data_IF_243408889169
#
_entry.id   IF_243408889169
#
_cell.length_a   1.000
_cell.length_b   1.000
_cell.length_c   1.000
_cell.angle_alpha   90.00
_cell.angle_beta   90.00
_cell.angle_gamma   90.00
#
_symmetry.space_group_name_H-M   'P 1'
#
loop_
_entity.id
_entity.type
_entity.pdbx_description
1 polymer ?
#
# COMPACT_ATOMS: atom_id res chain seq x y z
N UNK A 1 23.82 33.43 8.99
CA UNK A 1 24.15 32.11 9.62
C UNK A 1 25.65 31.38 9.08
N UNK A 2 26.91 31.07 10.56
CA UNK A 2 27.72 30.77 10.76
C UNK A 2 27.90 29.34 10.44
N UNK A 3 28.38 28.57 8.92
CA UNK A 3 29.23 27.08 8.72
C UNK A 3 30.26 27.58 9.13
N UNK A 4 31.06 27.46 10.36
CA UNK A 4 32.37 27.00 10.31
C UNK A 4 32.27 25.42 9.60
N UNK A 5 33.07 25.14 8.43
CA UNK A 5 33.07 23.94 7.82
C UNK A 5 34.34 23.58 8.68
N UNK A 6 34.54 22.33 9.22
CA UNK A 6 35.71 21.90 9.91
C UNK A 6 36.30 21.28 8.20
N UNK A 7 37.71 21.63 8.17
CA UNK A 7 38.29 20.54 6.96
C UNK A 7 38.38 19.15 6.89
N UNK A 8 37.51 18.28 6.62
CA UNK A 8 38.34 17.09 6.29
C UNK A 8 39.28 16.57 6.20
N UNK A 9 40.12 16.19 6.05
CA UNK A 9 41.37 15.72 5.73
C UNK A 9 41.70 14.33 5.43
N UNK A 10 41.53 13.86 4.37
CA UNK A 10 41.88 12.64 3.76
C UNK A 10 42.42 11.90 3.68
N UNK A 11 43.80 12.98 3.38
CA UNK A 11 44.82 12.25 3.04
C UNK A 11 45.39 12.00 1.19
N UNK A 12 43.99 12.38 0.74
CA UNK A 12 44.02 12.03 -0.42
C UNK A 12 44.11 13.23 -1.95
N UNK A 13 45.01 13.18 -2.73
CA UNK A 13 44.86 14.22 -3.86
C UNK A 13 44.02 14.40 -4.73
N UNK A 14 42.92 13.99 -4.46
CA UNK A 14 41.43 13.74 -5.12
C UNK A 14 40.97 14.78 -4.54
N UNK A 15 39.93 15.60 -5.23
CA UNK A 15 38.95 16.73 -4.56
C UNK A 15 37.49 15.82 -4.09
N UNK A 16 37.19 16.31 -2.51
CA UNK A 16 35.88 15.70 -2.65
C UNK A 16 35.16 16.53 -2.64
N UNK A 17 34.19 15.70 -3.81
CA UNK A 17 33.01 16.47 -4.01
C UNK A 17 31.57 16.19 -2.95
N UNK A 18 31.32 17.53 -2.46
CA UNK A 18 30.25 17.43 -1.07
C UNK A 18 28.95 18.43 -2.05
N UNK A 19 27.80 17.22 -1.95
CA UNK A 19 26.61 17.51 -2.45
C UNK A 19 25.80 17.88 -1.82
N UNK A 20 25.04 18.79 -0.95
CA UNK A 20 24.24 19.40 -0.03
C UNK A 20 22.81 19.02 -0.54
N UNK A 21 22.06 17.78 -0.06
CA UNK A 21 20.58 17.61 -0.98
C UNK A 21 19.84 18.13 0.51
N UNK A 22 18.90 19.34 -0.48
CA UNK A 22 17.99 19.77 0.59
C UNK A 22 16.68 19.26 0.11
N UNK A 23 16.00 18.05 1.14
CA UNK A 23 14.62 17.44 1.06
C UNK A 23 13.57 18.57 1.63
N UNK A 24 12.81 18.70 0.47
CA UNK A 24 11.42 19.21 1.48
C UNK A 24 10.36 18.36 2.09
N UNK A 25 10.57 18.22 3.40
CA UNK A 25 9.50 16.97 3.87
C UNK A 25 8.14 17.50 2.82
N UNK A 26 7.15 18.72 2.69
CA UNK A 26 6.27 18.75 1.94
C UNK A 26 6.17 17.98 0.67
N UNK A 27 7.07 17.99 -0.21
CA UNK A 27 7.47 17.33 -1.67
C UNK A 27 7.19 16.05 -1.45
N UNK A 28 8.26 15.32 -0.36
CA UNK A 28 7.90 13.99 -0.36
C UNK A 28 6.95 13.56 0.09
N UNK A 29 6.51 14.30 0.95
CA UNK A 29 5.25 13.54 1.49
C UNK A 29 3.96 13.01 0.55
N UNK A 30 4.00 14.31 -0.19
CA UNK A 30 3.44 14.19 -1.59
C UNK A 30 3.74 13.37 -2.53
N UNK A 31 5.40 13.14 -2.68
CA UNK A 31 5.26 12.54 -4.08
C UNK A 31 4.97 11.06 -3.28
N UNK A 32 5.42 10.59 -1.60
CA UNK A 32 4.75 9.28 -1.12
C UNK A 32 3.87 9.01 -1.31
N UNK A 33 2.40 10.19 -0.99
CA UNK A 33 0.83 9.62 -0.62
C UNK A 33 0.83 9.67 -2.27
N UNK A 34 1.47 10.21 -3.19
CA UNK A 34 1.41 9.98 -4.78
C UNK A 34 1.77 8.47 -4.96
N UNK A 35 2.61 8.25 -4.72
CA UNK A 35 3.29 6.58 -4.98
C UNK A 35 2.57 5.78 -4.26
N UNK A 36 1.74 6.01 -2.98
CA UNK A 36 1.35 4.69 -2.30
C UNK A 36 -0.66 5.07 -2.79
N UNK A 37 -0.99 6.15 -3.48
CA UNK A 37 -1.86 6.17 -3.90
C UNK A 37 -2.67 4.71 -4.53
N UNK A 38 -3.39 4.15 -4.28
CA UNK A 38 -4.02 3.22 -5.02
C UNK A 38 -3.15 1.80 -4.12
N UNK A 39 -2.29 1.74 -3.78
CA UNK A 39 -1.63 0.48 -2.91
C UNK A 39 -3.05 -0.08 -1.97
N UNK A 40 -3.58 -0.70 -2.15
CA UNK A 40 -4.69 -1.23 -0.88
C UNK A 40 -3.82 -2.18 0.00
N UNK A 41 -3.96 -1.80 1.51
CA UNK A 41 -3.26 -2.41 2.40
C UNK A 41 -3.82 -3.83 2.32
N UNK A 42 -2.93 -4.72 1.90
CA UNK A 42 -3.42 -6.12 2.20
C UNK A 42 -2.67 -6.97 3.91
N UNK A 43 -3.53 -7.53 3.71
CA UNK A 43 -3.52 -8.31 5.54
C UNK A 43 -3.39 -9.82 5.26
N UNK A 44 -2.44 -10.71 5.76
CA UNK A 44 -2.34 -11.84 6.04
C UNK A 44 -3.16 -12.54 6.54
N UNK A 45 -4.04 -13.69 5.92
CA UNK A 45 -4.68 -14.56 6.62
C UNK A 45 -4.30 -15.86 6.76
N UNK A 46 -3.81 -15.88 7.84
CA UNK A 46 -3.03 -17.52 8.44
C UNK A 46 -4.01 -18.75 8.10
N UNK A 47 -5.27 -18.53 7.93
CA UNK A 47 -6.14 -19.82 7.81
C UNK A 47 -6.09 -19.74 6.23
N UNK A 48 -6.15 -18.42 5.39
CA UNK A 48 -5.63 -19.05 4.14
C UNK A 48 -4.66 -19.26 3.14
N UNK A 49 -3.50 -18.73 4.23
CA UNK A 49 -2.35 -19.47 3.98
C UNK A 49 -2.03 -20.97 4.18
N UNK A 50 -2.34 -21.33 5.50
CA UNK A 50 -2.90 -22.84 5.84
C UNK A 50 -3.44 -23.94 4.86
N UNK A 51 -4.53 -23.12 4.10
CA UNK A 51 -5.54 -23.98 3.50
C UNK A 51 -4.61 -24.10 2.13
N UNK A 52 -3.80 -22.93 1.60
CA UNK A 52 -3.01 -23.01 0.23
C UNK A 52 -1.49 -23.98 0.72
N UNK A 53 -0.84 -23.88 1.82
CA UNK A 53 0.11 -25.06 2.68
C UNK A 53 -0.26 -26.13 2.26
N UNK A 54 -1.47 -26.60 2.80
CA UNK A 54 -2.30 -28.10 2.96
C UNK A 54 -2.58 -29.08 1.28
N UNK A 55 -3.01 -27.69 0.40
CA UNK A 55 -3.49 -27.88 -1.08
C UNK A 55 -1.84 -28.36 -1.72
N UNK A 56 -0.57 -27.51 -1.44
CA UNK A 56 0.07 -27.56 -2.35
C UNK A 56 0.77 -29.05 -2.47
N UNK A 57 1.18 -29.19 -3.56
CA UNK A 57 2.53 -30.66 -4.22
C UNK A 57 3.86 -30.21 -3.23
N UNK A 58 3.95 -30.98 -2.10
CA UNK A 58 5.72 -30.84 -1.53
C UNK A 58 6.25 -31.86 -2.10
N UNK A 59 5.86 -32.69 -2.70
CA UNK A 59 6.85 -33.84 -3.44
C UNK A 59 8.26 -33.35 -3.70
N UNK A 60 9.23 -34.07 -2.99
CA UNK A 60 10.23 -33.77 -3.71
C UNK A 60 11.19 -34.51 -4.75
N UNK A 61 11.92 -33.99 -5.55
CA UNK A 61 12.79 -34.56 -6.60
C UNK A 61 14.24 -35.63 -6.38
N UNK A 62 15.15 -35.70 -7.76
CA UNK A 62 16.58 -35.99 -7.37
C UNK A 62 16.94 -34.80 -7.04
N UNK A 63 16.96 -33.82 -7.40
CA UNK A 63 17.74 -32.69 -7.72
C UNK A 63 17.09 -31.71 -6.34
N UNK A 64 18.39 -31.48 -5.40
CA UNK A 64 18.18 -30.72 -4.52
C UNK A 64 17.98 -29.21 -4.81
N UNK A 65 18.99 -28.86 -6.08
CA UNK A 65 18.49 -27.11 -6.23
C UNK A 65 17.06 -26.95 -7.25
N UNK A 66 16.68 -27.86 -7.47
CA UNK A 66 15.41 -27.97 -8.39
C UNK A 66 14.41 -27.69 -6.86
N UNK A 67 14.55 -29.04 -5.93
CA UNK A 67 13.64 -29.05 -4.49
C UNK A 67 13.55 -27.23 -3.88
N UNK A 68 14.64 -27.04 -3.69
CA UNK A 68 14.48 -25.79 -3.01
C UNK A 68 13.96 -24.57 -3.66
N UNK A 69 13.98 -24.74 -4.87
CA UNK A 69 13.60 -23.57 -6.11
C UNK A 69 12.14 -23.83 -5.92
N UNK A 70 11.76 -24.87 -6.21
CA UNK A 70 10.36 -25.39 -6.51
C UNK A 70 9.46 -25.04 -4.74
N UNK A 71 10.01 -25.70 -3.18
CA UNK A 71 9.76 -24.89 -2.43
C UNK A 71 9.67 -23.55 -2.06
N UNK A 72 10.53 -22.44 -2.24
CA UNK A 72 11.01 -20.84 -2.55
C UNK A 72 9.49 -20.32 -3.29
N UNK A 73 9.58 -20.91 -4.62
CA UNK A 73 8.20 -19.98 -5.31
C UNK A 73 7.26 -20.86 -4.66
N UNK A 74 6.47 -22.28 -4.36
CA UNK A 74 5.66 -22.36 -3.87
C UNK A 74 4.91 -21.49 -2.88
N UNK A 75 6.02 -21.52 -1.45
CA UNK A 75 6.24 -20.56 -0.38
C UNK A 75 5.39 -19.11 -0.58
N UNK A 76 6.03 -19.09 -1.82
CA UNK A 76 6.12 -16.78 -1.97
C UNK A 76 4.71 -17.26 -2.67
N UNK A 77 4.38 -18.44 -3.46
CA UNK A 77 2.95 -18.38 -3.99
C UNK A 77 1.58 -18.56 -2.95
N UNK A 78 1.92 -19.32 -2.26
CA UNK A 78 1.13 -19.60 -1.00
C UNK A 78 1.05 -18.02 -0.05
N UNK A 79 1.65 -17.56 0.69
CA UNK A 79 1.71 -16.08 0.69
C UNK A 79 1.19 -15.05 -0.12
N UNK A 80 1.25 -14.82 -0.90
CA UNK A 80 0.70 -14.36 -1.96
C UNK A 80 -1.03 -13.84 -2.27
N UNK A 81 -1.01 -15.83 -2.36
CA UNK A 81 -2.67 -16.13 -2.20
C UNK A 81 -3.60 -15.99 -1.39
N UNK A 82 -2.28 -15.42 0.01
CA UNK A 82 -2.69 -15.58 1.48
C UNK A 82 -3.29 -13.91 1.81
N UNK A 83 -2.57 -13.04 1.04
CA UNK A 83 -3.24 -11.45 1.07
C UNK A 83 -4.22 -11.36 0.58
N UNK A 84 -4.87 -10.71 1.85
CA UNK A 84 -6.31 -10.11 1.51
C UNK A 84 -6.37 -8.66 1.70
N UNK A 85 -7.35 -7.89 1.10
CA UNK A 85 -7.39 -6.88 1.08
C UNK A 85 -7.84 -6.20 2.55
N UNK A 86 -7.11 -5.56 3.54
CA UNK A 86 -7.35 -4.76 4.50
C UNK A 86 -8.39 -4.64 4.57
N UNK A 87 -9.79 -4.68 5.95
CA UNK A 87 -10.80 -4.29 5.86
C UNK A 87 -10.66 -2.77 6.35
N UNK A 88 -10.95 -2.07 5.70
CA UNK A 88 -10.66 -0.08 5.73
C UNK A 88 -12.03 -0.61 7.34
N UNK A 89 -11.53 0.15 8.13
CA UNK A 89 -12.30 -0.38 9.76
C UNK A 89 -13.76 0.83 8.81
N UNK A 90 -13.32 2.18 7.90
CA UNK A 90 -14.38 3.05 8.19
C UNK A 90 -15.41 1.80 7.43
N UNK A 91 -15.43 1.48 6.58
CA UNK A 91 -16.31 0.26 5.87
C UNK A 91 -17.24 -0.29 6.89
N UNK A 92 -16.76 -0.76 7.63
CA UNK A 92 -17.72 -1.73 8.96
C UNK A 92 -18.42 -0.32 9.99
N UNK A 93 -17.99 0.64 9.80
CA UNK A 93 -18.58 1.81 10.86
C UNK A 93 -19.88 2.13 9.83
N UNK A 94 -20.12 2.15 8.67
CA UNK A 94 -21.21 2.83 8.26
C UNK A 94 -22.27 1.49 7.85
N UNK A 95 -23.42 2.00 8.03
CA UNK A 95 -24.09 0.91 8.05
C UNK A 95 -24.40 0.32 6.45
N UNK A 96 -25.14 -0.47 5.75
CA UNK A 96 -25.19 -0.68 4.47
C UNK A 96 -26.35 0.31 3.98
N UNK A 97 -27.04 0.50 5.02
CA UNK A 97 -28.23 1.28 4.40
C UNK A 97 -27.63 2.46 3.96
N UNK A 98 -26.96 3.58 5.24
CA UNK A 98 -26.19 4.84 5.05
C UNK A 98 -25.28 4.27 3.85
N UNK A 99 -24.58 3.65 3.45
CA UNK A 99 -23.82 3.21 2.61
C UNK A 99 -24.44 3.28 1.06
N UNK A 100 -25.49 3.21 0.93
CA UNK A 100 -26.11 3.02 -0.50
C UNK A 100 -26.48 4.76 -0.45
N UNK A 101 -27.23 5.39 0.69
CA UNK A 101 -27.22 6.74 0.38
C UNK A 101 -26.12 7.43 0.12
N UNK A 102 -24.91 7.10 0.43
CA UNK A 102 -23.53 7.70 0.32
C UNK A 102 -23.11 7.64 -1.21
N UNK A 103 -23.04 6.50 -1.51
CA UNK A 103 -23.38 5.95 -3.36
C UNK A 103 -24.51 6.58 -3.74
N UNK A 104 -25.49 6.83 -3.58
CA UNK A 104 -26.39 7.70 -4.60
C UNK A 104 -26.61 8.90 -4.34
N UNK A 105 -26.01 9.81 -3.31
CA UNK A 105 -25.29 11.00 -3.21
C UNK A 105 -24.60 11.59 -4.13
N UNK A 106 -23.36 10.37 -4.16
CA UNK A 106 -22.32 10.53 -5.36
C UNK A 106 -22.69 10.41 -6.50
N UNK A 107 -23.35 9.88 -6.77
CA UNK A 107 -24.18 9.70 -8.40
C UNK A 107 -24.61 10.94 -8.78
N UNK A 108 -25.75 11.19 -7.84
CA UNK A 108 -26.68 12.64 -7.94
C UNK A 108 -25.49 13.44 -8.26
N UNK A 109 -24.57 13.84 -7.20
CA UNK A 109 -23.28 14.68 -7.65
C UNK A 109 -22.54 15.48 -9.08
N UNK A 110 -22.96 13.91 -9.66
CA UNK A 110 -21.88 13.98 -10.64
C UNK A 110 -23.01 14.10 -12.05
N UNK A 111 -23.99 14.12 -11.61
CA UNK A 111 -25.39 14.10 -12.74
C UNK A 111 -25.95 15.46 -13.21
N UNK A 112 -26.13 15.98 -12.20
CA UNK A 112 -27.07 17.51 -12.30
C UNK A 112 -27.11 18.05 -10.68
N UNK A 113 -26.97 19.55 -10.86
CA UNK A 113 -26.47 20.72 -9.78
C UNK A 113 -27.61 20.67 -9.04
N UNK A 114 -28.80 20.15 -9.48
CA UNK A 114 -30.23 21.18 -8.67
C UNK A 114 -31.06 19.98 -8.64
N UNK A 115 -30.84 18.85 -8.02
CA UNK A 115 -31.59 17.64 -7.61
C UNK A 115 -32.36 18.11 -6.03
N UNK A 116 -33.38 18.06 -6.03
CA UNK A 116 -33.98 18.50 -4.64
C UNK A 116 -33.36 17.01 -3.94
N UNK A 117 -33.80 15.84 -4.46
CA UNK A 117 -33.67 14.91 -3.25
C UNK A 117 -32.00 14.81 -3.23
N UNK A 118 -30.94 15.86 -4.15
CA UNK A 118 -29.43 15.31 -3.21
C UNK A 118 -29.47 16.32 -2.42
N UNK A 119 -30.15 17.14 -2.28
CA UNK A 119 -30.25 18.25 -1.22
C UNK A 119 -31.05 18.07 0.13
N UNK A 120 -32.28 17.01 -0.07
CA UNK A 120 -32.32 16.13 0.94
C UNK A 120 -31.32 15.36 1.61
N UNK A 121 -31.04 14.19 0.72
CA UNK A 121 -29.67 13.35 1.08
C UNK A 121 -28.45 14.34 1.57
N UNK A 122 -28.20 15.45 1.37
CA UNK A 122 -27.13 16.34 2.37
C UNK A 122 -27.28 16.08 3.71
N UNK A 123 -28.42 16.74 3.59
CA UNK A 123 -29.16 17.06 4.74
C UNK A 123 -29.30 15.73 6.10
N UNK A 124 -29.81 14.74 5.45
CA UNK A 124 -30.33 13.57 6.15
C UNK A 124 -28.82 12.62 6.62
N UNK A 125 -27.44 12.83 5.82
CA UNK A 125 -26.66 12.29 5.95
C UNK A 125 -25.32 13.03 6.63
#
# INVERSE_FOLDING_TARGET
MTVIGRAFSTGSDHWLICARIVLDAKVEKKALAISNAGQKKMTFDAKVFLQHVDASDWTLSKDLDDDYNKFVNQLKHCQQQSEVPCDNHQQKRISSSTRKLLDQRCQMKWITANNVEYHLLCKLI
#
